data_IF_514914164970
#
_entry.id   IF_514914164970
#
_cell.length_a   1.000
_cell.length_b   1.000
_cell.length_c   1.000
_cell.angle_alpha   90.00
_cell.angle_beta   90.00
_cell.angle_gamma   90.00
#
_symmetry.space_group_name_H-M   'P 1'
#
loop_
_entity.id
_entity.type
_entity.pdbx_description
1 polymer ?
#
# COMPACT_ATOMS: atom_id res chain seq x y z
N UNK A 1 -11.47 -11.96 14.30
CA UNK A 1 -10.76 -11.47 14.81
C UNK A 1 -10.03 -10.14 14.16
N UNK A 2 -10.67 -9.19 14.73
CA UNK A 2 -9.82 -7.87 14.37
C UNK A 2 -8.25 -7.43 14.60
N UNK A 3 -7.68 -8.22 15.13
CA UNK A 3 -6.42 -8.05 15.62
C UNK A 3 -5.46 -9.39 16.06
N UNK A 4 -4.09 -9.47 15.92
CA UNK A 4 -3.48 -10.59 16.13
C UNK A 4 -2.63 -10.11 17.40
N UNK A 5 -2.07 -10.29 18.57
CA UNK A 5 -1.31 -10.03 19.74
C UNK A 5 -0.14 -10.39 18.89
N UNK A 6 1.06 -10.01 19.49
CA UNK A 6 2.75 -10.34 18.70
C UNK A 6 2.70 -11.57 19.45
N UNK A 7 2.16 -12.03 20.40
CA UNK A 7 2.28 -13.71 20.80
C UNK A 7 1.96 -14.32 20.26
N UNK A 8 0.17 -14.18 19.27
CA UNK A 8 -0.39 -15.20 18.72
C UNK A 8 0.52 -15.16 17.24
N UNK A 9 1.24 -13.64 16.64
CA UNK A 9 2.03 -13.76 15.31
C UNK A 9 2.85 -14.95 15.64
N UNK A 10 3.45 -14.87 16.69
CA UNK A 10 4.84 -16.02 16.74
C UNK A 10 4.15 -17.58 16.53
N UNK A 11 2.66 -17.83 16.66
CA UNK A 11 2.70 -19.25 16.78
C UNK A 11 1.42 -19.79 15.49
N UNK A 12 1.27 -18.49 14.88
CA UNK A 12 0.21 -18.99 13.87
C UNK A 12 1.03 -19.35 12.47
N UNK A 13 0.43 -20.35 11.94
CA UNK A 13 1.16 -20.63 10.42
C UNK A 13 0.86 -20.10 9.10
N UNK A 14 1.94 -20.72 8.61
CA UNK A 14 1.36 -19.43 7.01
C UNK A 14 0.37 -19.99 6.20
N UNK A 15 -0.61 -20.92 6.42
CA UNK A 15 -1.43 -21.14 5.66
C UNK A 15 -2.87 -20.74 6.73
N UNK A 16 -2.91 -20.42 8.22
CA UNK A 16 -4.05 -19.47 8.48
C UNK A 16 -3.86 -17.98 8.43
N UNK A 17 -1.92 -17.53 8.17
CA UNK A 17 -2.21 -16.40 7.84
C UNK A 17 -2.54 -15.73 6.09
N UNK A 18 -2.60 -17.08 5.12
CA UNK A 18 -3.46 -16.75 4.17
C UNK A 18 -4.64 -16.45 3.94
N UNK A 19 -5.35 -17.45 4.63
CA UNK A 19 -6.99 -17.47 4.92
C UNK A 19 -7.65 -16.32 5.89
N UNK A 20 -6.18 -15.58 6.77
CA UNK A 20 -7.21 -13.94 6.94
C UNK A 20 -7.85 -13.43 6.09
N UNK A 21 -8.83 -12.73 6.10
CA UNK A 21 -9.69 -12.18 5.03
C UNK A 21 -9.35 -10.81 4.61
N UNK A 22 -8.38 -10.38 5.08
CA UNK A 22 -7.47 -9.10 4.83
C UNK A 22 -6.69 -8.48 5.65
N UNK A 23 -5.92 -7.69 5.47
CA UNK A 23 -5.16 -6.76 6.81
C UNK A 23 -5.84 -6.50 8.14
N UNK A 24 -4.59 -7.46 8.82
CA UNK A 24 -5.12 -7.64 10.10
C UNK A 24 -4.15 -7.31 11.00
N UNK A 25 -4.68 -5.95 11.61
CA UNK A 25 -3.39 -5.59 12.95
C UNK A 25 -2.55 -6.32 13.88
N UNK A 26 -1.91 -5.94 14.18
CA UNK A 26 -0.39 -6.61 14.99
C UNK A 26 -0.22 -5.70 16.27
N UNK A 27 -0.58 -6.08 17.33
CA UNK A 27 -0.43 -5.63 18.63
C UNK A 27 0.62 -5.77 19.97
N UNK A 28 0.62 -5.05 20.46
CA UNK A 28 1.36 -5.57 21.86
C UNK A 28 1.01 -4.80 22.87
N UNK A 29 0.54 -5.12 23.91
CA UNK A 29 -0.64 -4.72 24.72
C UNK A 29 -1.73 -4.11 24.11
N UNK A 30 -1.90 -2.55 24.33
CA UNK A 30 -2.50 -1.98 23.11
C UNK A 30 -2.42 -1.53 22.23
N UNK A 31 -1.25 -1.16 21.88
CA UNK A 31 -0.56 -0.20 21.05
C UNK A 31 -0.43 -1.65 19.79
N UNK A 32 -1.24 -0.40 18.66
CA UNK A 32 -0.92 -1.45 17.32
C UNK A 32 0.38 -1.03 17.05
N UNK A 33 1.29 -2.36 16.04
CA UNK A 33 3.23 -2.12 16.00
C UNK A 33 2.73 -2.50 14.53
N UNK A 34 2.00 -3.41 14.19
CA UNK A 34 2.29 -3.81 12.57
C UNK A 34 0.76 -3.94 12.07
N UNK A 35 0.75 -4.15 10.54
CA UNK A 35 0.10 -4.55 9.75
C UNK A 35 -0.04 -5.98 9.25
N UNK A 36 -0.41 -7.18 9.52
CA UNK A 36 -0.29 -8.56 8.73
C UNK A 36 -1.08 -8.11 7.39
N UNK A 37 -0.34 -8.37 6.52
CA UNK A 37 -1.20 -8.16 4.97
C UNK A 37 -0.96 -9.88 4.16
N UNK A 38 -2.04 -10.79 4.38
CA UNK A 38 -2.12 -11.61 3.26
C UNK A 38 -1.91 -11.70 1.93
N UNK A 39 -0.86 -12.12 1.06
CA UNK A 39 -0.76 -12.01 0.03
C UNK A 39 -1.71 -13.10 -0.81
N UNK A 40 -2.71 -12.93 -1.10
CA UNK A 40 -3.39 -13.43 -1.72
C UNK A 40 -3.63 -13.07 -3.45
N UNK A 41 -4.02 -14.53 -4.02
CA UNK A 41 -3.74 -14.37 -5.40
C UNK A 41 -4.74 -13.42 -5.78
N UNK A 42 -4.79 -12.66 -7.12
CA UNK A 42 -5.63 -11.21 -7.34
C UNK A 42 -6.94 -12.09 -7.84
N UNK A 43 -8.07 -11.48 -7.95
CA UNK A 43 -9.56 -12.35 -8.44
C UNK A 43 -9.05 -11.66 -9.77
N UNK A 44 -9.21 -12.53 -10.84
CA UNK A 44 -9.54 -12.03 -12.12
C UNK A 44 -9.98 -11.12 -12.78
N UNK A 45 -10.94 -11.52 -12.22
CA UNK A 45 -12.46 -10.66 -13.02
C UNK A 45 -12.30 -9.21 -12.46
N UNK A 46 -12.36 -9.27 -11.04
CA UNK A 46 -11.79 -7.72 -10.39
C UNK A 46 -10.72 -7.44 -10.53
N UNK A 47 -9.20 -7.74 -11.01
CA UNK A 47 -8.09 -7.17 -11.69
C UNK A 47 -8.57 -6.89 -12.94
N UNK A 48 -9.32 -7.21 -13.39
CA UNK A 48 -9.66 -6.88 -15.21
C UNK A 48 -10.46 -6.10 -15.16
N UNK A 49 -11.74 -5.60 -13.99
CA UNK A 49 -12.59 -4.56 -14.01
C UNK A 49 -11.95 -3.14 -13.44
N UNK A 50 -11.07 -3.22 -12.58
CA UNK A 50 -10.01 -2.38 -12.16
C UNK A 50 -9.25 -1.56 -13.41
N UNK A 51 -8.70 -2.85 -14.19
CA UNK A 51 -7.69 -1.98 -15.58
C UNK A 51 -8.44 -1.93 -16.38
N UNK A 52 -9.71 -1.84 -16.57
CA UNK A 52 -10.75 -1.76 -17.66
C UNK A 52 -10.82 0.48 -16.77
N UNK A 53 -11.10 0.48 -15.67
CA UNK A 53 -11.48 1.27 -15.45
C UNK A 53 -9.93 2.64 -15.54
N UNK A 54 -9.10 1.71 -15.03
CA UNK A 54 -7.30 3.00 -15.03
C UNK A 54 -7.42 2.94 -16.75
N UNK A 55 -7.75 2.28 -17.65
CA UNK A 55 -7.94 2.26 -19.15
C UNK A 55 -8.72 3.60 -19.83
N UNK A 56 -9.40 3.64 -18.88
CA UNK A 56 -10.95 4.57 -19.10
C UNK A 56 -10.39 5.77 -18.70
N UNK A 57 -9.75 5.77 -17.54
CA UNK A 57 -9.12 7.20 -16.90
C UNK A 57 -8.05 7.37 -17.53
N UNK A 58 -7.01 7.24 -18.02
CA UNK A 58 -5.80 6.80 -18.85
C UNK A 58 -6.17 7.69 -20.72
N UNK A 59 -7.34 7.26 -21.08
CA UNK A 59 -7.90 8.22 -22.28
C UNK A 59 -7.66 9.63 -21.99
N UNK A 60 -7.55 10.59 -20.70
CA UNK A 60 -7.81 11.88 -20.94
C UNK A 60 -6.39 12.53 -20.57
N UNK A 61 -5.15 11.69 -20.15
CA UNK A 61 -4.18 11.71 -19.64
C UNK A 61 -2.77 12.52 -20.87
N UNK A 62 -2.60 13.87 -20.13
CA UNK A 62 -1.42 14.60 -21.06
C UNK A 62 -0.12 13.97 -20.94
N UNK A 63 0.49 13.36 -21.29
CA UNK A 63 1.68 13.07 -21.26
C UNK A 63 2.67 13.98 -20.82
N UNK A 64 2.81 15.08 -21.61
CA UNK A 64 3.40 16.16 -21.22
C UNK A 64 3.14 17.29 -19.90
N UNK A 65 1.72 17.23 -19.26
CA UNK A 65 1.40 17.74 -18.72
C UNK A 65 1.92 16.59 -17.31
N UNK A 66 1.89 15.43 -17.25
CA UNK A 66 2.56 14.72 -16.47
C UNK A 66 3.60 14.20 -16.24
N UNK A 67 4.71 14.70 -17.43
CA UNK A 67 6.39 14.93 -17.19
C UNK A 67 6.48 15.63 -16.50
N UNK A 68 6.11 16.99 -16.91
CA UNK A 68 5.77 18.27 -16.04
C UNK A 68 5.82 18.20 -14.72
N UNK A 69 4.66 17.51 -14.03
CA UNK A 69 3.99 17.56 -12.81
C UNK A 69 5.48 16.28 -12.26
N UNK A 70 5.46 15.52 -12.75
CA UNK A 70 6.80 14.44 -11.93
C UNK A 70 8.03 14.99 -12.18
N UNK A 71 8.69 16.03 -13.04
CA UNK A 71 9.48 16.25 -12.88
C UNK A 71 10.40 16.69 -11.83
N UNK A 72 9.58 17.50 -10.86
CA UNK A 72 9.99 17.77 -9.18
C UNK A 72 10.08 16.17 -8.35
N UNK A 73 9.72 15.03 -8.81
CA UNK A 73 9.95 13.73 -7.95
C UNK A 73 11.32 13.42 -8.48
N UNK A 74 12.23 13.87 -10.00
CA UNK A 74 13.45 13.22 -9.74
C UNK A 74 14.39 13.57 -8.75
N UNK A 75 14.27 14.47 -8.52
CA UNK A 75 14.99 14.99 -7.20
C UNK A 75 14.48 14.05 -5.71
N UNK A 76 13.33 13.66 -5.56
CA UNK A 76 13.03 12.86 -4.55
C UNK A 76 13.72 11.55 -4.44
N UNK A 77 14.16 11.15 -3.72
CA UNK A 77 14.58 9.61 -3.46
C UNK A 77 13.03 8.87 -3.26
N UNK A 78 13.11 7.73 -4.02
CA UNK A 78 11.54 6.88 -3.47
C UNK A 78 11.21 6.26 -2.40
N UNK A 79 12.48 5.87 -1.79
CA UNK A 79 12.89 4.99 -1.13
C UNK A 79 13.13 5.79 0.06
N UNK A 80 13.23 7.18 0.38
CA UNK A 80 13.97 8.36 1.25
C UNK A 80 12.51 8.44 2.38
N UNK A 81 11.77 7.71 2.99
CA UNK A 81 10.78 7.93 4.11
C UNK A 81 10.62 8.49 5.43
N UNK A 82 12.40 9.24 5.55
CA UNK A 82 12.39 10.07 6.75
C UNK A 82 11.41 11.14 6.52
N UNK A 83 11.07 11.70 8.11
CA UNK A 83 10.13 12.80 8.09
C UNK A 83 10.25 14.09 7.68
N UNK A 84 11.47 14.41 7.20
CA UNK A 84 12.39 15.28 6.39
C UNK A 84 11.72 15.24 5.26
N UNK A 85 11.79 14.10 3.85
CA UNK A 85 12.06 13.98 2.83
C UNK A 85 10.09 13.95 2.70
N UNK A 86 9.18 13.20 3.49
CA UNK A 86 8.04 13.55 3.41
C UNK A 86 7.30 14.88 3.17
N UNK A 87 7.91 15.72 4.41
CA UNK A 87 7.55 16.67 4.48
C UNK A 87 7.99 18.07 3.31
N UNK A 88 8.82 17.77 2.68
CA UNK A 88 9.26 18.37 1.75
C UNK A 88 8.90 18.31 0.29
N UNK A 89 8.49 16.64 0.09
CA UNK A 89 7.41 16.33 -0.56
C UNK A 89 5.95 17.07 -0.75
N UNK A 90 5.55 17.49 0.77
CA UNK A 90 4.26 17.77 0.71
C UNK A 90 3.63 19.46 0.83
N UNK A 91 5.43 20.26 1.28
CA UNK A 91 5.51 21.35 0.82
C UNK A 91 5.89 22.11 -0.58
N UNK A 92 6.46 20.99 -1.07
CA UNK A 92 6.37 21.83 -2.95
C UNK A 92 5.55 21.20 -3.74
N UNK A 93 4.10 21.43 -2.79
CA UNK A 93 2.96 21.58 -3.84
C UNK A 93 2.37 22.67 -3.94
#
# INVERSE_FOLDING_TARGET
MTHLSIRDLQKISGETIGALPGPTAVKSGDRTIGLLVPLKAADPDRLAAILAQAEALAKGRNPAEEDAALAPFGEVDPIDWSVEAVRALMSGR
#
